data_IF_573608473205
#
_entry.id   IF_573608473205
#
_cell.length_a   1.000
_cell.length_b   1.000
_cell.length_c   1.000
_cell.angle_alpha   90.00
_cell.angle_beta   90.00
_cell.angle_gamma   90.00
#
_symmetry.space_group_name_H-M   'P 1'
#
loop_
_entity.id
_entity.type
_entity.pdbx_description
1 polymer ?
#
# COMPACT_ATOMS: atom_id res chain seq x y z
N UNK A 1 -1.59 3.24 -18.18
CA UNK A 1 -3.07 3.75 -18.38
C UNK A 1 -3.10 5.10 -17.97
N UNK A 2 -3.75 5.64 -19.23
CA UNK A 2 -3.79 7.31 -19.34
C UNK A 2 -4.89 8.10 -18.22
N UNK A 3 -5.06 9.18 -17.44
CA UNK A 3 -5.75 9.51 -16.50
C UNK A 3 -5.45 10.82 -16.78
N UNK A 4 -7.08 11.73 -16.21
CA UNK A 4 -6.89 13.36 -16.35
C UNK A 4 -5.69 13.64 -14.91
N UNK A 5 -4.36 14.28 -15.61
CA UNK A 5 -3.69 15.32 -14.90
C UNK A 5 -4.61 15.58 -13.75
N UNK A 6 -4.10 15.88 -12.60
CA UNK A 6 -4.67 16.28 -11.51
C UNK A 6 -5.53 15.41 -10.83
N UNK A 7 -5.81 14.31 -10.93
CA UNK A 7 -6.77 13.64 -10.38
C UNK A 7 -6.26 13.12 -9.54
N UNK A 8 -6.75 13.19 -8.06
CA UNK A 8 -6.74 12.52 -6.84
C UNK A 8 -7.41 11.46 -7.18
N UNK A 9 -5.86 10.19 -6.56
CA UNK A 9 -6.45 8.21 -6.78
C UNK A 9 -6.20 7.95 -5.12
N UNK A 10 -7.08 7.26 -4.76
CA UNK A 10 -6.82 6.34 -3.84
C UNK A 10 -7.14 5.07 -3.94
N UNK A 11 -6.05 4.29 -3.65
CA UNK A 11 -6.39 2.69 -3.52
C UNK A 11 -5.84 2.30 -1.67
N UNK A 12 -7.15 0.90 -1.90
CA UNK A 12 -6.60 0.35 -0.45
C UNK A 12 -6.71 -1.45 -0.89
N UNK A 13 -6.15 -2.08 -0.42
CA UNK A 13 -6.10 -3.33 -0.17
C UNK A 13 -5.95 -4.08 1.31
N UNK A 14 -6.55 -4.82 1.45
CA UNK A 14 -6.74 -5.43 2.71
C UNK A 14 -6.03 -7.18 2.78
N UNK A 15 -4.99 -6.97 1.25
CA UNK A 15 -4.30 -8.67 0.99
C UNK A 15 -2.92 -8.40 1.17
N UNK A 16 -2.70 -7.38 2.11
CA UNK A 16 -0.82 -7.16 2.50
C UNK A 16 -0.56 -8.01 3.43
N UNK A 17 0.93 -8.60 2.93
CA UNK A 17 1.09 -9.84 3.66
C UNK A 17 2.50 -10.00 3.65
N UNK A 18 3.69 -10.33 4.22
CA UNK A 18 5.27 -10.38 4.15
C UNK A 18 5.59 -11.32 5.60
N UNK A 19 7.12 -11.29 5.57
CA UNK A 19 7.14 -11.86 6.92
C UNK A 19 8.46 -10.92 7.80
N UNK A 20 8.22 -11.50 8.91
CA UNK A 20 9.11 -10.51 9.76
C UNK A 20 10.31 -11.13 9.82
N UNK A 21 11.73 -11.14 10.43
CA UNK A 21 12.79 -11.62 10.72
C UNK A 21 12.42 -12.99 11.66
N UNK A 22 11.37 -13.30 12.18
CA UNK A 22 11.26 -14.80 12.64
C UNK A 22 10.37 -15.63 12.04
N UNK A 23 10.01 -14.88 10.83
CA UNK A 23 9.28 -15.84 9.98
C UNK A 23 8.00 -16.01 10.07
N UNK A 24 7.01 -15.36 11.13
CA UNK A 24 5.72 -15.20 11.34
C UNK A 24 5.51 -14.15 10.52
N UNK A 25 4.22 -14.09 9.80
CA UNK A 25 3.56 -13.45 8.68
C UNK A 25 3.03 -12.00 9.90
N UNK A 26 3.29 -10.88 8.93
CA UNK A 26 2.61 -9.53 9.00
C UNK A 26 1.14 -9.75 8.22
N UNK A 27 0.46 -9.09 8.49
CA UNK A 27 -1.10 -8.62 7.80
C UNK A 27 -1.21 -7.27 8.19
N UNK A 28 -1.98 -6.84 6.97
CA UNK A 28 -2.42 -5.70 7.13
C UNK A 28 -3.24 -4.97 6.04
N UNK A 29 -3.79 -4.06 5.98
CA UNK A 29 -4.11 -3.16 4.71
C UNK A 29 -3.85 -2.17 4.56
N UNK A 30 -3.04 -1.98 3.35
CA UNK A 30 -2.43 -0.96 2.67
C UNK A 30 -3.54 -0.15 2.12
N UNK A 31 -3.55 1.14 1.99
CA UNK A 31 -3.59 3.04 1.56
C UNK A 31 -2.88 3.55 1.00
N UNK A 32 -3.39 3.96 -0.18
CA UNK A 32 -2.42 4.49 -0.99
C UNK A 32 -3.01 5.68 -1.34
N UNK A 33 -2.78 7.12 -1.18
CA UNK A 33 -2.91 8.12 -1.84
C UNK A 33 -2.02 9.22 -2.88
N UNK A 34 -1.99 9.58 -4.29
CA UNK A 34 -1.48 10.33 -5.39
C UNK A 34 -2.06 11.08 -5.97
N UNK A 35 -1.61 12.51 -6.41
CA UNK A 35 -2.39 12.94 -7.08
C UNK A 35 -1.56 12.63 -8.72
N UNK A 36 -2.16 12.28 -9.68
CA UNK A 36 -1.78 11.76 -10.40
C UNK A 36 -1.10 12.83 -11.55
N UNK A 37 -0.11 12.92 -12.71
CA UNK A 37 0.58 13.38 -13.45
C UNK A 37 0.44 12.77 -14.33
N UNK A 38 -0.56 11.84 -14.89
CA UNK A 38 -1.09 11.81 -16.38
C UNK A 38 -1.33 10.09 -16.57
N UNK A 39 -0.59 9.61 -15.37
CA UNK A 39 -0.52 8.21 -15.37
C UNK A 39 -1.23 7.22 -13.98
N UNK A 40 -1.78 6.23 -13.98
CA UNK A 40 -1.78 5.38 -12.69
C UNK A 40 -1.42 4.01 -13.09
N UNK A 41 -1.11 2.97 -12.16
CA UNK A 41 -0.42 1.51 -12.49
C UNK A 41 -1.26 0.41 -12.36
N UNK A 42 -0.87 -0.20 -13.05
CA UNK A 42 -1.56 -1.19 -13.42
C UNK A 42 -1.65 -1.95 -12.31
N UNK A 43 -3.09 -2.29 -12.21
CA UNK A 43 -3.74 -3.13 -10.74
C UNK A 43 -3.32 -4.54 -10.81
N UNK A 44 -3.26 -5.21 -11.83
CA UNK A 44 -2.37 -6.60 -12.19
C UNK A 44 -1.42 -6.52 -11.55
N UNK A 45 -0.20 -5.69 -12.07
CA UNK A 45 0.84 -6.11 -12.01
C UNK A 45 0.62 -5.34 -11.09
N UNK A 46 0.39 -4.55 -9.83
CA UNK A 46 0.56 -4.18 -8.73
C UNK A 46 -0.56 -5.19 -7.24
N UNK A 47 -0.76 -6.08 -7.93
CA UNK A 47 -1.74 -7.21 -7.27
C UNK A 47 -0.29 -8.76 -7.21
N UNK A 48 0.22 -8.76 -8.21
CA UNK A 48 1.35 -9.71 -8.46
C UNK A 48 2.75 -9.06 -7.34
N UNK A 49 2.87 -7.91 -7.79
CA UNK A 49 3.59 -7.19 -6.84
C UNK A 49 3.75 -7.54 -5.22
N UNK A 50 2.66 -7.22 -4.84
CA UNK A 50 1.87 -7.34 -3.30
C UNK A 50 1.91 -8.99 -3.13
N UNK A 51 1.63 -10.10 -3.75
CA UNK A 51 1.55 -10.87 -3.59
C UNK A 51 3.26 -11.45 -3.92
N UNK A 52 3.83 -11.11 -4.36
CA UNK A 52 5.35 -11.06 -3.70
C UNK A 52 6.26 -10.89 -2.64
N UNK A 53 5.32 -9.53 -2.20
CA UNK A 53 5.99 -9.85 -0.44
C UNK A 53 5.45 -10.64 0.23
N UNK A 54 4.84 -11.49 0.28
CA UNK A 54 4.97 -12.76 1.15
C UNK A 54 5.99 -13.30 1.46
N UNK A 55 6.49 -13.65 0.46
CA UNK A 55 8.35 -14.47 0.95
C UNK A 55 9.35 -13.44 1.08
N UNK A 56 9.05 -12.25 1.40
CA UNK A 56 9.97 -11.16 1.40
C UNK A 56 9.82 -11.01 2.80
N UNK A 57 11.13 -10.87 3.95
CA UNK A 57 11.19 -11.19 5.10
C UNK A 57 11.64 -9.55 5.01
N UNK A 58 10.74 -8.59 6.06
CA UNK A 58 10.71 -6.98 5.82
C UNK A 58 10.49 -7.01 7.77
N UNK A 59 11.25 -5.61 8.51
CA UNK A 59 10.36 -4.90 9.69
C UNK A 59 8.94 -4.02 9.12
N UNK A 60 8.64 -4.01 10.15
CA UNK A 60 7.33 -3.68 10.06
C UNK A 60 7.56 -2.08 9.68
N UNK A 61 8.45 -1.54 10.08
CA UNK A 61 8.90 0.12 10.67
C UNK A 61 9.45 0.29 8.26
N UNK A 62 9.40 -1.09 7.62
CA UNK A 62 10.43 -0.50 6.33
C UNK A 62 8.99 -0.77 5.58
N UNK A 63 7.90 -1.27 5.66
CA UNK A 63 7.34 -1.56 4.37
C UNK A 63 6.42 -0.53 3.78
N UNK A 64 5.68 0.50 4.70
CA UNK A 64 5.48 1.59 3.67
C UNK A 64 6.42 2.56 2.97
N UNK A 65 7.58 2.31 3.81
CA UNK A 65 8.45 3.09 2.82
C UNK A 65 8.97 2.36 1.54
N UNK A 66 9.06 0.77 1.43
CA UNK A 66 8.96 -0.10 0.29
C UNK A 66 8.47 0.28 -0.40
N UNK A 67 6.77 0.09 -0.25
CA UNK A 67 5.38 0.55 -0.71
C UNK A 67 5.80 1.67 -1.16
N UNK A 68 6.20 2.67 -0.93
CA UNK A 68 6.35 4.09 -1.50
C UNK A 68 7.50 4.25 -2.62
N UNK A 69 8.73 3.51 -2.53
CA UNK A 69 9.36 3.06 -3.87
C UNK A 69 8.99 2.90 -4.87
N UNK A 70 8.70 1.71 -4.66
CA UNK A 70 8.05 0.61 -5.71
C UNK A 70 7.02 1.48 -6.31
N UNK A 71 5.90 2.32 -6.20
CA UNK A 71 5.32 3.21 -6.55
C UNK A 71 5.55 4.07 -7.24
N UNK A 72 6.71 5.28 -6.82
CA UNK A 72 7.22 6.15 -6.85
C UNK A 72 8.22 5.71 -8.23
N UNK A 73 8.57 4.92 -8.26
CA UNK A 73 9.92 4.35 -9.26
C UNK A 73 8.92 3.95 -10.15
N UNK A 74 7.30 3.51 -10.02
CA UNK A 74 6.42 2.86 -11.71
C UNK A 74 5.99 3.71 -11.94
N UNK A 75 5.66 4.89 -11.43
CA UNK A 75 4.28 5.89 -12.20
C UNK A 75 5.13 7.48 -11.63
N UNK A 76 5.16 8.51 -12.51
CA UNK A 76 4.75 9.76 -12.04
C UNK A 76 3.67 9.96 -11.56
N UNK A 77 4.24 10.82 -10.25
CA UNK A 77 2.61 11.28 -9.35
C UNK A 77 3.33 12.50 -8.30
N UNK A 78 2.53 13.32 -7.98
CA UNK A 78 2.88 14.51 -6.90
C UNK A 78 1.79 13.84 -5.21
N UNK A 79 2.64 14.08 -4.72
CA UNK A 79 1.64 14.26 -3.39
C UNK A 79 1.45 12.36 -2.60
N UNK A 80 2.48 11.74 -2.84
CA UNK A 80 2.32 9.90 -2.61
C UNK A 80 2.22 10.02 -1.23
N UNK A 81 1.45 9.23 -0.62
CA UNK A 81 1.21 9.42 0.69
C UNK A 81 1.08 7.42 0.56
N UNK A 82 1.57 6.71 1.45
CA UNK A 82 1.69 5.27 1.93
C UNK A 82 1.50 5.11 3.36
N UNK A 83 -0.07 4.42 3.59
CA UNK A 83 -0.42 3.94 4.83
C UNK A 83 -0.61 2.51 4.91
N UNK A 84 -0.01 1.66 5.47
CA UNK A 84 -0.14 0.56 6.45
C UNK A 84 -0.54 0.26 7.93
N UNK A 85 -1.98 -0.18 7.84
CA UNK A 85 -2.24 -1.06 8.87
C UNK A 85 -1.82 -2.22 9.62
N UNK A 86 -1.20 -2.47 10.25
CA UNK A 86 -0.87 -3.99 10.52
C UNK A 86 -1.78 -4.66 11.27
N UNK A 87 -2.14 -5.96 11.35
CA UNK A 87 -2.75 -6.42 12.63
C UNK A 87 -2.23 -6.79 13.49
N UNK A 88 -2.89 -6.94 14.71
CA UNK A 88 -2.38 -6.67 16.29
C UNK A 88 -1.13 -8.05 16.23
N UNK A 89 -0.04 -7.56 17.02
CA UNK A 89 0.84 -8.56 17.33
C UNK A 89 1.35 -8.75 18.78
N UNK A 90 0.72 -9.32 19.78
CA UNK A 90 0.99 -9.21 21.06
C UNK A 90 0.11 -8.56 21.92
N UNK A 91 -1.11 -7.89 21.02
CA UNK A 91 -1.90 -7.04 21.67
C UNK A 91 -1.78 -5.91 20.98
N UNK A 92 -1.20 -5.25 20.52
CA UNK A 92 -0.12 -4.11 19.56
C UNK A 92 -0.44 -4.10 18.31
N UNK A 93 -0.77 -2.88 17.73
CA UNK A 93 -1.65 -2.65 16.62
C UNK A 93 -0.45 -1.19 15.87
N UNK A 94 0.05 -1.80 15.21
CA UNK A 94 0.70 -0.29 14.43
C UNK A 94 0.42 -0.28 13.22
N UNK A 95 0.17 1.66 13.21
CA UNK A 95 0.02 1.72 11.74
C UNK A 95 1.39 2.46 11.25
N UNK A 96 1.53 2.60 10.00
CA UNK A 96 2.75 2.90 9.82
C UNK A 96 2.51 4.08 8.64
N UNK A 97 3.05 5.12 8.51
CA UNK A 97 2.78 6.18 7.46
C UNK A 97 3.90 6.85 6.70
N UNK A 98 4.03 6.77 5.55
CA UNK A 98 5.29 7.20 4.69
C UNK A 98 4.97 7.67 3.32
N UNK A 99 5.48 9.05 3.24
CA UNK A 99 5.30 10.33 2.42
C UNK A 99 4.14 11.23 2.94
N UNK A 100 3.29 12.01 1.86
CA UNK A 100 2.22 12.37 2.17
C UNK A 100 0.97 12.47 2.79
N UNK A 101 0.66 13.05 3.86
CA UNK A 101 -0.06 12.73 4.86
C UNK A 101 -1.70 12.76 4.56
N UNK A 102 -2.50 11.75 4.31
CA UNK A 102 -3.83 11.36 4.38
C UNK A 102 -4.77 10.66 4.96
N UNK A 103 -6.00 10.79 5.03
CA UNK A 103 -6.90 10.19 6.22
C UNK A 103 -7.19 8.63 5.28
N UNK A 104 -6.79 7.32 5.40
CA UNK A 104 -7.55 6.69 4.97
C UNK A 104 -9.09 6.71 4.55
N UNK A 105 -9.93 6.42 3.27
CA UNK A 105 -10.75 6.41 3.16
C UNK A 105 -11.49 4.60 3.35
N UNK A 106 -11.57 4.06 4.01
CA UNK A 106 -12.02 2.44 4.15
C UNK A 106 -13.06 2.29 2.99
N UNK A 107 -12.61 1.59 2.08
CA UNK A 107 -13.51 1.30 0.62
C UNK A 107 -14.23 -0.07 1.07
N UNK A 108 -15.42 -0.02 1.68
CA UNK A 108 -16.12 -1.37 1.58
C UNK A 108 -16.11 -2.29 0.23
N UNK A 109 -15.53 -3.75 -0.08
CA UNK A 109 -15.91 -4.30 -1.24
C UNK A 109 -18.00 -4.36 -1.46
N UNK A 110 -17.81 -3.26 -2.65
CA UNK A 110 -19.51 -3.34 -2.80
C UNK A 110 -19.73 -4.46 -3.42
N UNK A 111 -19.23 -5.65 -3.68
CA UNK A 111 -19.15 -7.18 -4.67
C UNK A 111 -18.70 -8.34 -3.38
N UNK A 112 -19.02 -8.28 -2.13
CA UNK A 112 -18.83 -9.29 -1.03
C UNK A 112 -20.26 -9.63 -1.41
N UNK A 113 -20.94 -10.58 -2.32
CA UNK A 113 -22.13 -11.61 -2.10
C UNK A 113 -21.10 -12.74 -0.98
#
# INVERSE_FOLDING_TARGET
MTIQKGSNIEYCSKELLFLAQSGQPYRGTLYINFTSQGETFNLLDFKKYLTSLRSMTLNAEDIAHTLFQKIDSSILTANLGVIVDLTARGGIQQRICFGERFKPVVKENIFQV
#
